data_IF_752971330566
#
_entry.id   IF_752971330566
#
_cell.length_a   1.000
_cell.length_b   1.000
_cell.length_c   1.000
_cell.angle_alpha   90.00
_cell.angle_beta   90.00
_cell.angle_gamma   90.00
#
_symmetry.space_group_name_H-M   'P 1'
#
loop_
_entity.id
_entity.type
_entity.pdbx_description
1 polymer ?
#
# COMPACT_ATOMS: atom_id res chain seq x y z
N UNK A 1 26.00 -26.69 -25.33
CA UNK A 1 25.65 -24.88 -25.25
C UNK A 1 24.60 -25.15 -23.89
N UNK A 2 24.68 -24.50 -22.86
CA UNK A 2 23.91 -24.67 -21.53
C UNK A 2 23.09 -23.48 -21.86
N UNK A 3 21.66 -23.10 -21.78
CA UNK A 3 20.81 -22.48 -21.58
C UNK A 3 21.19 -21.54 -20.67
N UNK A 4 21.29 -20.11 -20.46
CA UNK A 4 21.39 -19.12 -19.22
C UNK A 4 20.36 -18.47 -18.92
N UNK A 5 19.48 -18.53 -18.05
CA UNK A 5 18.57 -18.06 -17.99
C UNK A 5 18.20 -16.73 -17.64
N UNK A 6 17.81 -15.76 -18.01
CA UNK A 6 17.76 -13.72 -17.74
C UNK A 6 17.74 -13.85 -16.31
N UNK A 7 18.76 -13.06 -15.77
CA UNK A 7 19.04 -12.33 -14.81
C UNK A 7 18.24 -11.26 -14.36
N UNK A 8 17.60 -10.76 -14.22
CA UNK A 8 16.38 -9.84 -14.07
C UNK A 8 16.78 -8.82 -12.98
N UNK A 9 17.50 -7.82 -13.28
CA UNK A 9 17.92 -6.91 -12.74
C UNK A 9 16.75 -5.89 -12.03
N UNK A 10 16.59 -6.41 -10.57
CA UNK A 10 15.79 -5.02 -9.54
C UNK A 10 16.36 -3.92 -9.99
N UNK A 11 15.63 -3.24 -10.65
CA UNK A 11 16.39 -1.64 -11.14
C UNK A 11 15.31 -1.35 -9.57
N UNK A 12 15.90 -0.97 -8.49
CA UNK A 12 15.52 -0.10 -7.39
C UNK A 12 15.14 1.03 -7.91
N UNK A 13 14.80 2.00 -9.14
CA UNK A 13 14.49 3.13 -9.23
C UNK A 13 14.18 4.17 -8.04
N UNK A 14 14.38 5.32 -7.76
CA UNK A 14 14.71 6.36 -6.65
C UNK A 14 13.68 7.20 -6.73
N UNK A 15 12.29 6.72 -7.20
CA UNK A 15 11.03 7.11 -7.38
C UNK A 15 10.51 7.89 -5.80
N UNK A 16 11.21 8.03 -4.39
CA UNK A 16 10.97 8.07 -3.54
C UNK A 16 11.30 9.20 -2.62
N UNK A 17 11.84 10.04 -3.38
CA UNK A 17 13.05 11.96 -2.81
C UNK A 17 12.26 13.12 -3.27
N UNK A 18 11.18 12.98 -4.22
CA UNK A 18 10.64 14.13 -4.83
C UNK A 18 9.70 14.81 -4.32
N UNK A 19 9.12 13.87 -3.17
CA UNK A 19 7.73 14.08 -2.28
C UNK A 19 7.93 14.85 -1.26
N UNK A 20 9.46 15.16 -0.68
CA UNK A 20 9.97 15.25 0.78
C UNK A 20 9.95 17.10 0.91
N UNK A 21 10.38 17.68 -0.41
CA UNK A 21 10.71 19.28 -0.26
C UNK A 21 9.11 19.88 -0.32
N UNK A 22 8.03 19.61 -0.63
CA UNK A 22 6.81 19.85 -0.61
C UNK A 22 6.44 20.10 0.78
N UNK A 23 6.82 19.54 2.02
CA UNK A 23 6.64 19.22 3.20
C UNK A 23 6.79 20.53 4.03
N UNK A 24 8.11 20.98 3.79
CA UNK A 24 8.75 22.44 4.44
C UNK A 24 7.93 23.64 4.18
N UNK A 25 7.33 23.64 2.92
CA UNK A 25 6.97 25.18 2.93
C UNK A 25 5.83 25.73 3.69
N UNK A 26 4.52 24.79 3.60
CA UNK A 26 3.64 24.66 4.82
C UNK A 26 4.07 25.09 5.95
N UNK A 27 5.17 24.43 6.93
CA UNK A 27 5.21 24.21 8.02
C UNK A 27 5.49 25.87 8.37
N UNK A 28 6.00 26.89 7.56
CA UNK A 28 6.26 27.93 8.22
C UNK A 28 4.58 29.13 7.96
N UNK A 29 4.03 28.72 7.04
CA UNK A 29 2.59 29.86 7.56
C UNK A 29 2.02 29.74 8.76
N UNK A 30 2.01 28.35 9.61
CA UNK A 30 1.41 27.93 10.19
C UNK A 30 1.44 28.92 11.95
N UNK A 31 2.51 29.39 11.95
CA UNK A 31 3.01 30.09 13.47
C UNK A 31 2.41 31.08 13.75
N UNK A 32 1.58 31.86 13.18
CA UNK A 32 0.77 33.43 13.16
C UNK A 32 -0.25 33.18 13.01
N UNK A 33 -0.72 32.31 14.11
CA UNK A 33 -2.66 32.40 14.20
C UNK A 33 -2.78 32.01 15.66
N UNK A 34 -1.89 31.95 16.58
CA UNK A 34 -1.95 31.51 18.45
C UNK A 34 -1.57 32.37 18.95
N UNK A 35 -2.45 33.72 19.48
CA UNK A 35 -2.85 34.54 20.22
C UNK A 35 -4.12 35.33 20.20
N UNK A 36 -4.87 34.33 21.14
CA UNK A 36 -6.32 34.86 21.85
C UNK A 36 -7.09 33.96 22.33
N UNK A 37 -7.45 33.44 23.26
CA UNK A 37 -8.26 33.13 23.73
C UNK A 37 -7.91 32.27 25.26
N UNK A 38 -7.60 33.58 25.86
CA UNK A 38 -7.76 32.42 27.69
C UNK A 38 -8.86 32.49 28.25
N UNK A 39 -9.14 31.82 28.55
CA UNK A 39 -10.30 31.65 29.92
C UNK A 39 -11.45 30.78 29.56
N UNK A 40 -10.94 28.91 29.21
CA UNK A 40 -11.55 28.28 30.22
C UNK A 40 -10.90 27.11 30.67
N UNK A 41 -10.19 27.98 31.88
CA UNK A 41 -9.70 27.16 32.77
C UNK A 41 -10.53 26.66 33.82
N UNK A 42 -11.36 25.94 34.04
CA UNK A 42 -12.04 24.95 35.14
C UNK A 42 -13.27 24.17 34.67
N UNK A 43 -13.40 22.78 35.49
CA UNK A 43 -14.14 21.77 34.61
C UNK A 43 -13.85 21.05 33.27
N UNK A 44 -12.82 19.89 33.80
CA UNK A 44 -12.80 19.17 33.12
C UNK A 44 -11.86 18.05 33.71
N UNK A 45 -12.00 17.72 35.21
CA UNK A 45 -10.88 16.80 35.66
C UNK A 45 -12.12 15.73 36.63
N UNK A 46 -12.97 15.55 35.33
CA UNK A 46 -13.85 14.25 35.91
C UNK A 46 -14.11 13.55 34.63
N UNK A 47 -12.97 12.90 33.83
CA UNK A 47 -12.94 11.92 32.98
C UNK A 47 -11.99 11.05 33.28
N UNK A 48 -11.26 10.93 34.17
CA UNK A 48 -10.27 9.89 34.44
C UNK A 48 -10.49 8.67 35.09
N UNK A 49 -11.89 7.78 35.19
CA UNK A 49 -12.15 6.89 35.77
C UNK A 49 -13.42 6.03 34.37
N UNK A 50 -12.58 5.71 33.39
CA UNK A 50 -12.35 5.01 32.70
C UNK A 50 -11.16 4.27 31.82
N UNK A 51 -10.44 4.22 32.97
CA UNK A 51 -8.86 3.77 32.42
C UNK A 51 -9.14 1.95 33.39
N UNK A 52 -9.75 1.29 33.40
CA UNK A 52 -9.76 -0.08 33.56
C UNK A 52 -10.76 -0.83 32.69
N UNK A 53 -10.00 -2.01 32.45
CA UNK A 53 -10.78 -3.05 31.64
C UNK A 53 -10.75 -2.59 30.35
N UNK A 54 -9.61 -2.67 29.78
CA UNK A 54 -9.20 -3.28 28.37
C UNK A 54 -7.71 -3.90 27.97
N UNK A 55 -7.40 -5.25 29.18
CA UNK A 55 -6.10 -5.50 29.15
C UNK A 55 -6.20 -6.93 29.48
N UNK A 56 -7.38 -7.95 29.06
CA UNK A 56 -8.06 -9.10 29.00
C UNK A 56 -7.33 -9.48 27.72
N UNK A 57 -7.40 -9.11 26.78
CA UNK A 57 -7.14 -9.51 25.25
C UNK A 57 -5.64 -9.98 25.02
N UNK A 58 -4.65 -9.50 25.79
CA UNK A 58 -2.96 -9.38 25.55
C UNK A 58 -2.82 -10.90 25.77
N UNK A 59 -3.17 -11.77 25.78
CA UNK A 59 -2.75 -13.48 26.12
C UNK A 59 -3.04 -14.05 24.53
N UNK A 60 -2.76 -13.22 23.55
CA UNK A 60 -2.53 -14.28 22.49
C UNK A 60 -1.06 -13.03 21.77
N UNK A 61 -0.47 -12.75 22.27
CA UNK A 61 0.95 -12.62 22.15
C UNK A 61 1.88 -14.09 22.78
N UNK A 62 2.68 -14.90 22.20
CA UNK A 62 3.95 -14.93 22.38
C UNK A 62 3.44 -16.74 22.42
N UNK A 63 2.81 -17.55 22.15
CA UNK A 63 2.77 -18.74 21.72
C UNK A 63 4.01 -19.08 20.62
N UNK A 64 5.30 -18.99 20.82
CA UNK A 64 6.32 -19.08 20.00
C UNK A 64 6.30 -20.64 18.92
N UNK A 65 6.37 -19.89 18.07
CA UNK A 65 7.69 -20.19 17.14
C UNK A 65 8.39 -20.99 17.30
N UNK A 66 7.81 -22.14 17.34
CA UNK A 66 8.60 -23.31 17.15
C UNK A 66 7.47 -23.64 15.91
N UNK A 67 8.49 -23.37 14.51
CA UNK A 67 7.83 -23.71 13.05
C UNK A 67 6.76 -24.50 12.62
N UNK A 68 5.56 -24.01 12.34
CA UNK A 68 4.23 -24.85 12.10
C UNK A 68 4.61 -25.52 11.18
N UNK A 69 4.55 -26.86 11.26
CA UNK A 69 5.31 -28.30 10.19
C UNK A 69 4.27 -27.24 8.87
N UNK A 70 3.03 -27.29 9.32
CA UNK A 70 2.05 -26.75 7.83
C UNK A 70 2.62 -26.15 6.67
N UNK A 71 3.84 -24.59 7.53
CA UNK A 71 4.89 -23.75 7.05
C UNK A 71 5.64 -24.35 5.94
N UNK A 72 6.00 -25.68 5.97
CA UNK A 72 6.99 -26.59 5.06
C UNK A 72 6.33 -27.38 4.34
N UNK A 73 4.92 -27.51 4.51
CA UNK A 73 4.07 -27.81 2.70
C UNK A 73 4.20 -26.71 2.01
N UNK A 74 4.25 -26.90 1.17
CA UNK A 74 4.46 -25.89 -0.15
C UNK A 74 3.24 -25.69 -0.55
N UNK A 75 2.05 -26.91 -0.45
CA UNK A 75 0.64 -26.91 -0.71
C UNK A 75 0.05 -25.74 -0.04
N UNK A 76 0.33 -25.75 1.55
CA UNK A 76 -0.38 -25.05 2.22
C UNK A 76 -0.40 -23.09 2.31
N UNK A 77 1.59 -23.23 1.66
CA UNK A 77 1.86 -22.05 1.20
C UNK A 77 1.38 -20.84 0.01
N UNK A 78 1.41 -22.65 -0.64
CA UNK A 78 0.47 -21.94 -1.73
C UNK A 78 -0.64 -21.46 -2.35
N UNK A 79 -1.14 -22.18 -1.09
CA UNK A 79 -3.04 -21.98 -0.81
C UNK A 79 -3.24 -20.73 -0.47
N UNK A 80 -2.14 -20.18 0.31
CA UNK A 80 -2.46 -18.84 0.79
C UNK A 80 -2.08 -17.46 0.53
N UNK A 81 -0.76 -17.64 -0.89
CA UNK A 81 -0.44 -16.92 -1.87
C UNK A 81 -1.74 -16.92 -2.83
N UNK A 82 -1.95 -17.96 -2.85
CA UNK A 82 -3.37 -17.38 -4.08
C UNK A 82 -4.98 -16.89 -3.41
N UNK A 83 -4.72 -17.18 -2.15
CA UNK A 83 -5.64 -16.26 -1.05
C UNK A 83 -5.55 -14.99 -1.34
N UNK A 84 -3.84 -14.10 -0.95
CA UNK A 84 -3.62 -13.18 -1.15
C UNK A 84 -3.53 -12.59 -2.34
N UNK A 85 -3.36 -13.00 -3.05
CA UNK A 85 -3.38 -12.73 -4.86
C UNK A 85 -4.69 -12.76 -4.97
N UNK A 86 -5.88 -13.04 -4.79
CA UNK A 86 -7.17 -12.77 -4.80
C UNK A 86 -7.98 -11.43 -4.59
N UNK A 87 -6.94 -11.26 -3.05
CA UNK A 87 -8.13 -10.26 -2.50
C UNK A 87 -6.97 -9.18 -3.51
N UNK A 88 -5.91 -9.08 -3.61
CA UNK A 88 -5.29 -7.96 -4.40
C UNK A 88 -6.24 -8.06 -5.70
N UNK A 89 -5.88 -8.37 -6.16
CA UNK A 89 -6.87 -8.77 -7.85
C UNK A 89 -8.12 -7.82 -7.63
N UNK A 90 -8.97 -8.54 -6.54
CA UNK A 90 -10.38 -7.96 -6.36
C UNK A 90 -9.88 -6.40 -5.69
N UNK A 91 -9.29 -6.00 -5.11
CA UNK A 91 -8.88 -4.73 -4.57
C UNK A 91 -8.52 -3.66 -6.27
N UNK A 92 -7.81 -4.07 -6.91
CA UNK A 92 -7.47 -4.05 -8.29
C UNK A 92 -8.40 -4.14 -8.96
N UNK A 93 -9.52 -4.42 -9.40
CA UNK A 93 -10.94 -4.41 -10.09
C UNK A 93 -12.00 -3.46 -9.11
N UNK A 94 -11.67 -2.80 -8.23
CA UNK A 94 -12.52 -1.62 -7.94
C UNK A 94 -12.45 -0.63 -8.72
N UNK A 95 -10.78 -0.68 -8.54
CA UNK A 95 -10.33 0.73 -9.15
C UNK A 95 -10.92 0.88 -11.17
N UNK A 96 -11.46 1.76 -11.25
CA UNK A 96 -11.55 2.24 -12.71
C UNK A 96 -10.84 1.75 -13.72
N UNK A 97 -10.79 1.14 -14.82
CA UNK A 97 -10.32 0.64 -15.74
C UNK A 97 -9.07 1.86 -16.73
N UNK A 98 -8.59 2.01 -16.88
CA UNK A 98 -7.44 3.15 -17.64
C UNK A 98 -6.94 3.14 -19.36
N UNK A 99 -7.86 3.98 -19.81
CA UNK A 99 -7.43 3.45 -21.24
C UNK A 99 -6.16 3.48 -21.83
N UNK A 100 -5.82 2.63 -22.54
CA UNK A 100 -4.75 2.45 -23.08
C UNK A 100 -3.65 3.85 -23.47
N UNK A 101 -4.24 4.57 -24.03
CA UNK A 101 -4.10 6.01 -24.89
C UNK A 101 -3.63 6.41 -23.82
N UNK A 102 -4.58 6.67 -22.77
CA UNK A 102 -4.46 7.36 -21.76
C UNK A 102 -3.29 6.99 -20.81
N UNK A 103 -3.11 6.14 -20.65
CA UNK A 103 -2.00 5.44 -19.89
C UNK A 103 -0.64 5.46 -20.49
N UNK A 104 -0.75 5.76 -21.63
CA UNK A 104 0.85 5.83 -22.51
C UNK A 104 0.55 7.42 -22.64
N UNK A 105 0.04 8.21 -22.73
CA UNK A 105 0.35 9.87 -22.70
C UNK A 105 0.83 10.09 -21.77
N UNK A 106 -0.03 9.56 -19.86
CA UNK A 106 0.71 10.17 -18.87
C UNK A 106 1.78 9.29 -18.47
N UNK A 107 2.55 7.79 -18.93
CA UNK A 107 3.65 7.66 -18.42
C UNK A 107 4.42 8.81 -19.42
N UNK A 108 4.25 9.00 -20.47
CA UNK A 108 5.02 9.84 -21.38
C UNK A 108 5.17 10.83 -21.29
N UNK A 109 4.17 11.84 -20.65
CA UNK A 109 4.58 13.05 -20.36
C UNK A 109 5.08 13.15 -18.58
N UNK A 110 4.66 12.22 -17.80
CA UNK A 110 5.18 12.39 -16.46
C UNK A 110 6.59 12.11 -16.78
N UNK A 111 7.05 11.16 -17.59
CA UNK A 111 8.56 10.83 -17.43
C UNK A 111 9.20 12.31 -18.37
N UNK A 112 8.67 12.46 -19.22
CA UNK A 112 9.55 14.13 -19.87
C UNK A 112 9.48 15.17 -18.76
N UNK A 113 8.65 15.11 -17.84
CA UNK A 113 8.29 16.49 -17.17
C UNK A 113 9.62 16.12 -16.22
N UNK A 114 9.52 15.11 -15.60
CA UNK A 114 11.10 14.84 -14.45
C UNK A 114 11.84 14.64 -15.29
N UNK A 115 12.25 14.46 -16.59
CA UNK A 115 13.82 14.22 -17.01
C UNK A 115 14.06 15.83 -17.57
N UNK A 116 13.14 16.61 -17.54
CA UNK A 116 13.14 18.21 -17.29
C UNK A 116 13.28 18.76 -15.90
N UNK A 117 12.88 17.94 -15.11
CA UNK A 117 12.62 18.58 -13.55
C UNK A 117 11.75 20.21 -13.65
N UNK A 118 10.47 19.66 -14.57
CA UNK A 118 9.56 20.33 -14.48
C UNK A 118 8.38 19.96 -14.00
N UNK A 119 8.33 20.75 -12.31
CA UNK A 119 7.15 20.14 -11.81
C UNK A 119 5.68 20.85 -12.35
N UNK A 120 5.91 21.69 -12.88
CA UNK A 120 4.60 22.38 -13.30
C UNK A 120 3.85 21.63 -14.46
N UNK A 121 4.49 20.93 -15.41
CA UNK A 121 4.09 19.97 -16.47
C UNK A 121 3.77 18.59 -15.79
N UNK A 122 4.72 18.24 -14.68
CA UNK A 122 4.23 17.04 -13.75
C UNK A 122 2.90 17.13 -13.02
N UNK A 123 2.93 18.13 -12.41
CA UNK A 123 1.48 18.66 -11.92
C UNK A 123 0.10 18.61 -13.00
N UNK A 124 0.47 19.04 -14.37
CA UNK A 124 -0.41 19.05 -15.23
C UNK A 124 -0.84 17.96 -15.74
N UNK A 125 0.20 16.57 -15.29
CA UNK A 125 -0.32 15.27 -15.52
C UNK A 125 -0.77 14.55 -14.38
N UNK A 126 -0.26 15.15 -13.17
CA UNK A 126 -0.77 14.40 -12.17
C UNK A 126 -2.54 15.17 -11.35
N UNK A 127 -2.95 15.99 -11.91
CA UNK A 127 -4.06 16.28 -12.12
C UNK A 127 -5.34 16.13 -13.17
N UNK A 128 -4.56 14.74 -14.10
CA UNK A 128 -5.54 14.00 -15.01
C UNK A 128 -6.60 13.30 -14.07
N UNK A 129 -7.63 13.12 -14.71
CA UNK A 129 -8.62 12.25 -14.34
C UNK A 129 -8.43 10.42 -14.10
N UNK A 130 -7.46 10.06 -15.01
CA UNK A 130 -6.69 8.61 -14.69
C UNK A 130 -5.74 8.46 -13.88
N UNK A 131 -4.93 9.52 -13.68
CA UNK A 131 -3.35 9.52 -12.87
C UNK A 131 -3.53 8.66 -11.97
N UNK A 132 -4.32 9.04 -10.94
CA UNK A 132 -4.38 8.21 -9.52
C UNK A 132 -4.58 6.48 -10.03
N UNK A 133 -5.54 6.22 -10.56
CA UNK A 133 -6.02 5.14 -10.95
C UNK A 133 -4.68 3.94 -12.00
N UNK A 134 -3.92 4.93 -12.34
CA UNK A 134 -3.01 4.55 -13.10
C UNK A 134 -1.87 4.13 -12.17
N UNK A 135 -1.28 4.93 -11.58
CA UNK A 135 -0.31 4.94 -10.39
C UNK A 135 -1.13 3.52 -9.16
N UNK A 136 -2.11 3.26 -8.74
CA UNK A 136 -2.00 2.47 -8.25
C UNK A 136 -2.37 0.94 -8.68
N UNK A 137 -2.95 0.82 -10.57
CA UNK A 137 -2.67 -0.73 -10.78
C UNK A 137 -1.64 -1.23 -11.60
N UNK A 138 0.03 -0.21 -11.52
CA UNK A 138 1.00 -0.46 -11.92
C UNK A 138 1.34 -0.49 -10.20
N UNK A 139 1.43 0.08 -9.10
CA UNK A 139 1.61 -0.66 -7.99
C UNK A 139 1.05 -2.54 -7.66
N UNK A 140 -0.16 -1.71 -7.84
CA UNK A 140 -1.39 -3.38 -7.79
C UNK A 140 -0.09 -4.64 -8.62
N UNK A 141 -0.33 -4.29 -9.78
CA UNK A 141 0.56 -5.78 -10.98
C UNK A 141 1.96 -5.84 -10.46
N UNK A 142 2.57 -5.03 -9.76
CA UNK A 142 3.86 -5.07 -9.29
C UNK A 142 3.80 -6.43 -8.47
N UNK A 143 2.68 -6.31 -7.21
CA UNK A 143 2.76 -7.17 -5.98
C UNK A 143 1.75 -8.02 -6.75
N UNK A 144 1.23 -8.37 -8.09
CA UNK A 144 0.21 -9.35 -8.49
C UNK A 144 1.73 -10.51 -8.86
N UNK A 145 2.50 -10.02 -10.02
CA UNK A 145 3.27 -10.42 -10.46
C UNK A 145 4.50 -10.78 -9.60
N UNK A 146 4.49 -10.85 -8.54
CA UNK A 146 5.68 -11.41 -6.99
C UNK A 146 4.45 -12.10 -5.98
N UNK A 147 3.22 -11.97 -5.74
CA UNK A 147 2.86 -13.33 -5.82
C UNK A 147 2.45 -14.26 -6.55
N UNK A 148 2.38 -13.97 -7.92
CA UNK A 148 2.25 -15.42 -9.46
C UNK A 148 3.56 -15.60 -9.22
N UNK A 149 5.19 -15.50 -8.82
CA UNK A 149 6.29 -15.61 -8.85
C UNK A 149 6.56 -16.48 -7.48
N UNK A 150 5.58 -15.82 -6.20
CA UNK A 150 5.42 -16.56 -5.27
C UNK A 150 4.93 -17.84 -4.78
N UNK A 151 3.89 -18.19 -5.72
CA UNK A 151 2.85 -19.13 -5.82
C UNK A 151 3.70 -20.78 -5.89
N UNK A 152 4.94 -20.70 -6.77
CA UNK A 152 5.88 -21.63 -6.76
C UNK A 152 6.74 -21.34 -6.30
N UNK A 153 7.49 -20.54 -5.30
CA UNK A 153 8.17 -20.54 -4.55
C UNK A 153 8.59 -21.54 -3.42
N UNK A 154 9.40 -21.37 -2.71
CA UNK A 154 9.61 -22.21 -1.16
C UNK A 154 10.82 -21.90 -0.59
N UNK A 155 10.50 -22.12 1.14
CA UNK A 155 11.50 -21.58 1.73
C UNK A 155 12.10 -20.04 1.75
N UNK A 156 13.21 -19.87 1.35
CA UNK A 156 14.29 -18.58 1.18
C UNK A 156 13.58 -17.47 0.05
N UNK A 157 13.24 -18.17 -0.75
CA UNK A 157 12.93 -17.32 -2.13
C UNK A 157 11.16 -17.01 -2.05
N UNK A 158 10.76 -17.83 -1.30
CA UNK A 158 9.27 -17.38 -0.81
C UNK A 158 9.23 -16.18 -0.08
N UNK A 159 9.96 -16.38 1.01
CA UNK A 159 10.18 -15.14 2.05
C UNK A 159 11.00 -13.90 1.10
N UNK A 160 11.13 -13.75 0.16
CA UNK A 160 11.94 -13.06 -0.52
C UNK A 160 10.69 -12.28 -1.49
N UNK A 161 10.09 -13.27 -1.85
CA UNK A 161 8.96 -12.37 -3.18
C UNK A 161 7.64 -12.01 -2.20
N UNK A 162 7.39 -12.85 -0.79
CA UNK A 162 6.41 -12.05 -0.09
C UNK A 162 7.12 -10.44 0.82
N UNK A 163 8.33 -10.28 1.32
CA UNK A 163 8.86 -9.33 1.57
C UNK A 163 8.28 -8.01 0.46
N UNK A 164 8.71 -8.49 -0.47
CA UNK A 164 8.46 -7.26 -1.91
C UNK A 164 7.34 -7.02 -1.92
N UNK A 165 6.14 -8.25 -2.07
CA UNK A 165 4.53 -8.30 -2.09
C UNK A 165 4.43 -7.19 -0.79
N UNK A 166 4.63 -7.25 0.52
CA UNK A 166 4.42 -6.45 1.85
C UNK A 166 4.98 -5.08 1.41
N UNK A 167 6.16 -4.85 0.82
CA UNK A 167 6.31 -3.29 0.42
C UNK A 167 5.26 -2.61 -0.34
N UNK A 168 5.47 -3.86 -1.74
CA UNK A 168 4.30 -2.68 -2.68
C UNK A 168 2.72 -2.96 -2.08
N UNK A 169 2.41 -3.60 -0.92
CA UNK A 169 1.03 -3.25 -0.47
C UNK A 169 1.10 -2.21 0.51
N UNK A 170 2.44 -1.91 0.84
CA UNK A 170 2.42 -0.33 1.49
C UNK A 170 2.33 0.41 0.26
N UNK A 171 2.48 0.66 -1.05
CA UNK A 171 2.63 1.84 -1.66
C UNK A 171 1.17 1.44 -2.47
N UNK A 172 0.59 0.52 -2.97
CA UNK A 172 -0.70 0.13 -3.04
C UNK A 172 -1.70 0.93 -2.13
N UNK A 173 -1.66 0.83 -0.62
CA UNK A 173 -2.31 1.44 0.05
C UNK A 173 -2.37 2.83 0.01
N UNK A 174 -1.02 3.75 0.21
CA UNK A 174 -0.86 4.76 -0.27
C UNK A 174 -1.75 5.27 -1.39
N UNK A 175 -1.70 4.70 -2.60
CA UNK A 175 -2.02 4.98 -3.80
C UNK A 175 -3.63 5.26 -3.80
N UNK A 176 -4.16 3.72 -3.16
CA UNK A 176 -5.58 3.87 -3.00
C UNK A 176 -6.38 5.09 -2.39
N UNK A 177 -5.44 5.27 -1.08
CA UNK A 177 -5.65 6.18 -0.47
C UNK A 177 -6.22 7.59 -1.57
N UNK A 178 -4.86 8.25 -1.82
CA UNK A 178 -5.17 9.10 -2.70
C UNK A 178 -6.07 9.41 -3.92
N UNK A 179 -6.15 8.19 -4.38
CA UNK A 179 -7.38 7.66 -5.85
C UNK A 179 -8.40 8.25 -4.80
N UNK A 180 -8.85 7.35 -3.74
CA UNK A 180 -10.20 7.75 -3.43
C UNK A 180 -10.48 8.93 -3.05
N UNK A 181 -9.12 10.09 -2.24
CA UNK A 181 -9.38 11.54 -2.23
C UNK A 181 -9.51 11.73 -3.40
N UNK A 182 -9.24 11.95 -4.52
CA UNK A 182 -8.99 12.10 -5.85
C UNK A 182 -10.36 11.63 -6.17
N UNK A 183 -10.76 10.54 -6.12
CA UNK A 183 -12.38 10.41 -6.96
C UNK A 183 -13.69 11.11 -6.03
N UNK A 184 -12.85 11.31 -4.50
CA UNK A 184 -14.33 12.26 -3.45
C UNK A 184 -14.65 13.40 -3.93
N UNK A 185 -13.28 14.19 -4.89
CA UNK A 185 -13.66 15.46 -5.59
C UNK A 185 -14.40 15.30 -6.31
N UNK A 186 -14.41 14.46 -7.29
CA UNK A 186 -15.17 14.52 -8.51
C UNK A 186 -16.57 14.77 -8.29
N UNK A 187 -17.67 15.41 -9.24
CA UNK A 187 -18.87 15.57 -9.80
C UNK A 187 -19.41 14.53 -9.18
N UNK A 188 -19.15 13.32 -10.18
CA UNK A 188 -19.65 12.17 -9.96
C UNK A 188 -18.53 10.88 -9.44
N UNK A 189 -18.09 10.86 -8.37
CA UNK A 189 -17.26 9.67 -7.96
C UNK A 189 -17.45 8.00 -8.64
N UNK A 190 -16.68 7.74 -8.58
CA UNK A 190 -16.99 6.39 -9.39
C UNK A 190 -17.15 5.55 -8.34
N UNK A 191 -16.46 4.98 -6.99
CA UNK A 191 -16.67 4.51 -5.91
C UNK A 191 -18.03 4.76 -5.20
N UNK A 192 -18.91 3.91 -4.99
CA UNK A 192 -19.78 4.30 -4.20
C UNK A 192 -19.42 4.09 -2.74
N UNK A 193 -20.21 4.22 -1.57
CA UNK A 193 -19.63 4.23 0.04
C UNK A 193 -19.61 2.88 0.31
N UNK A 194 -20.11 2.17 -0.14
CA UNK A 194 -20.00 0.73 0.19
C UNK A 194 -18.80 0.04 -0.23
N UNK A 195 -18.77 0.10 -1.11
CA UNK A 195 -17.14 0.01 -1.76
C UNK A 195 -15.92 0.59 -1.71
N UNK A 196 -16.37 2.40 -0.88
CA UNK A 196 -14.96 2.68 -0.25
C UNK A 196 -14.74 2.29 0.91
N UNK A 197 -15.86 1.62 2.02
CA UNK A 197 -15.98 1.19 3.11
C UNK A 197 -15.58 -0.55 3.20
N UNK A 198 -15.45 -1.03 2.05
CA UNK A 198 -15.12 -2.50 1.90
C UNK A 198 -13.28 -2.20 1.55
N UNK A 199 -12.77 -1.75 0.61
CA UNK A 199 -11.57 -1.56 0.42
C UNK A 199 -10.94 -0.82 1.49
N UNK A 200 -11.23 0.25 2.36
CA UNK A 200 -10.68 0.62 3.76
C UNK A 200 -10.49 -0.46 4.67
N UNK A 201 -11.20 -1.85 4.83
CA UNK A 201 -11.06 -2.75 5.63
C UNK A 201 -9.97 -3.91 4.75
N UNK A 202 -10.22 -4.13 3.51
CA UNK A 202 -9.36 -5.32 2.95
C UNK A 202 -8.46 -4.76 2.75
N UNK A 203 -7.57 -4.02 2.56
CA UNK A 203 -6.21 -3.29 2.48
C UNK A 203 -5.14 -4.02 3.64
N UNK A 204 -5.45 -3.21 4.77
CA UNK A 204 -5.00 -3.72 5.72
C UNK A 204 -4.88 -5.00 6.03
N UNK A 205 -6.21 -6.51 5.95
CA UNK A 205 -6.45 -7.27 5.98
C UNK A 205 -5.26 -8.12 5.15
N UNK A 206 -5.10 -7.45 4.07
CA UNK A 206 -3.91 -8.13 3.07
C UNK A 206 -2.85 -8.03 3.73
N UNK A 207 -2.55 -7.01 3.69
CA UNK A 207 -1.34 -6.73 4.38
C UNK A 207 -0.74 -7.48 5.75
N UNK A 208 -1.85 -7.80 6.51
CA UNK A 208 -1.49 -8.60 8.04
C UNK A 208 -1.90 -10.06 7.24
N UNK A 209 -2.27 -10.23 6.36
CA UNK A 209 -2.24 -12.24 5.77
C UNK A 209 -1.01 -12.51 5.52
N UNK A 210 -0.27 -11.12 5.02
CA UNK A 210 1.54 -10.76 4.39
C UNK A 210 2.40 -11.66 5.62
N UNK A 211 2.17 -10.60 6.04
CA UNK A 211 2.72 -10.59 7.32
C UNK A 211 3.10 -11.78 8.31
N UNK A 212 1.40 -12.71 8.23
CA UNK A 212 1.36 -13.81 9.07
C UNK A 212 1.80 -14.78 8.16
N UNK A 213 1.57 -14.93 7.09
CA UNK A 213 2.35 -16.20 6.03
C UNK A 213 4.33 -15.50 5.77
N UNK A 214 4.51 -14.66 5.64
CA UNK A 214 6.02 -14.34 5.92
C UNK A 214 6.46 -15.26 7.36
N UNK A 215 5.74 -14.37 8.34
CA UNK A 215 6.32 -15.11 9.77
C UNK A 215 6.28 -16.65 9.99
N UNK A 216 5.37 -17.57 9.46
CA UNK A 216 5.21 -18.76 9.03
C UNK A 216 5.81 -19.31 8.45
N UNK A 217 6.81 -18.69 7.19
CA UNK A 217 7.71 -19.39 6.67
C UNK A 217 8.87 -19.24 7.40
N UNK A 218 9.42 -18.02 7.74
CA UNK A 218 10.50 -17.49 8.44
C UNK A 218 10.57 -18.68 9.52
N UNK A 219 9.55 -19.09 10.08
CA UNK A 219 9.51 -20.24 11.50
C UNK A 219 10.03 -21.37 10.94
N UNK A 220 9.92 -22.04 9.52
CA UNK A 220 10.73 -22.81 9.39
C UNK A 220 11.48 -23.06 8.41
N UNK A 221 12.27 -21.99 8.31
CA UNK A 221 13.86 -21.90 7.48
C UNK A 221 14.73 -21.99 8.33
#
# INVERSE_FOLDING_TARGET
MPDEAPTVYLVVDDFGRAGRDVASEVKEKGKMAMLRSSGVALMIYRLLAVTGILCISCKAGFSQMIGDPKCRDQTHTSQRVEAIRKNVATLRDFVEMVPPDEAAYIRSEAQKALDQSNSARYNAVANRRYFRALQFHEDAQVALDNLDAAKNASGKDLARYLVVVLSRLGEVNERMLAFMDADGRRASPTLDKATRDEIYYRLPAAKAVVVSLLQCVISVL
#
